data_IF_820974600573
#
_entry.id   IF_820974600573
#
_cell.length_a   1.000
_cell.length_b   1.000
_cell.length_c   1.000
_cell.angle_alpha   90.00
_cell.angle_beta   90.00
_cell.angle_gamma   90.00
#
_symmetry.space_group_name_H-M   'P 1'
#
loop_
_entity.id
_entity.type
_entity.pdbx_description
1 polymer ?
#
# COMPACT_ATOMS: atom_id res chain seq x y z
N UNK A 1 -50.77 -12.65 11.05
CA UNK A 1 -50.47 -11.41 9.68
C UNK A 1 -49.17 -11.19 9.51
N UNK A 2 -48.78 -11.28 8.29
CA UNK A 2 -47.47 -11.47 7.84
C UNK A 2 -47.07 -10.12 7.93
N UNK A 3 -45.52 -10.44 8.19
CA UNK A 3 -44.42 -9.50 7.65
C UNK A 3 -44.29 -9.42 6.84
N UNK A 4 -44.22 -7.99 6.05
CA UNK A 4 -43.50 -7.95 4.82
C UNK A 4 -42.19 -7.45 4.66
N UNK A 5 -41.55 -8.04 3.62
CA UNK A 5 -39.99 -7.27 3.56
C UNK A 5 -39.94 -6.65 3.04
N UNK A 6 -39.66 -5.26 4.10
CA UNK A 6 -39.28 -3.66 3.27
C UNK A 6 -37.93 -3.68 2.58
N UNK A 7 -37.97 -2.87 1.45
CA UNK A 7 -37.34 -3.02 0.50
C UNK A 7 -36.30 -1.95 1.08
N UNK A 8 -34.99 -2.75 -0.12
CA UNK A 8 -33.91 -2.04 0.05
C UNK A 8 -33.91 -0.38 -0.66
N UNK A 9 -33.62 1.24 0.12
CA UNK A 9 -33.52 2.26 -0.70
C UNK A 9 -32.04 2.30 -0.65
N UNK A 10 -32.00 2.49 -2.00
CA UNK A 10 -31.15 3.55 -2.52
C UNK A 10 -30.94 5.00 -2.24
N UNK A 11 -29.88 5.71 -1.11
CA UNK A 11 -29.79 6.83 -1.00
C UNK A 11 -29.16 7.39 -1.85
N UNK A 12 -29.29 8.20 -2.65
CA UNK A 12 -28.68 9.45 -3.38
C UNK A 12 -28.67 11.03 -2.28
N UNK A 13 -28.19 11.46 -2.11
CA UNK A 13 -28.15 11.99 -0.98
C UNK A 13 -27.64 13.27 -1.95
N UNK A 14 -28.63 13.83 -2.67
CA UNK A 14 -28.61 15.54 -3.29
C UNK A 14 -28.09 16.87 -2.09
N UNK A 15 -27.11 17.21 -2.29
CA UNK A 15 -26.86 18.51 -1.37
C UNK A 15 -26.69 19.49 -2.25
N UNK A 16 -27.07 20.51 -1.77
CA UNK A 16 -27.27 22.32 -2.96
C UNK A 16 -25.68 22.31 -2.41
N UNK A 17 -25.27 23.53 -3.41
CA UNK A 17 -24.36 24.08 -3.67
C UNK A 17 -23.96 24.82 -2.26
N UNK A 18 -23.23 24.86 -1.54
CA UNK A 18 -22.59 25.76 -0.15
C UNK A 18 -21.60 26.67 -0.90
N UNK A 19 -22.35 27.62 -0.90
CA UNK A 19 -21.38 29.10 -1.32
C UNK A 19 -21.15 29.70 -0.19
N UNK A 20 -19.90 29.49 0.20
CA UNK A 20 -18.95 30.29 1.78
C UNK A 20 -19.16 31.64 1.00
N UNK A 21 -19.73 32.70 1.41
CA UNK A 21 -19.42 33.93 1.27
C UNK A 21 -18.69 34.36 2.84
N UNK A 22 -17.82 34.67 2.25
CA UNK A 22 -16.51 35.28 3.77
C UNK A 22 -17.17 36.48 3.79
N UNK A 23 -18.50 36.74 4.85
CA UNK A 23 -18.92 38.15 5.50
C UNK A 23 -17.74 38.74 6.46
N UNK A 24 -16.53 39.62 5.08
CA UNK A 24 -15.40 40.11 6.16
C UNK A 24 -16.28 42.14 6.71
N UNK A 25 -16.21 41.97 7.88
CA UNK A 25 -16.45 42.89 8.24
C UNK A 25 -15.81 44.14 8.11
N UNK A 26 -16.98 45.45 7.95
CA UNK A 26 -16.19 46.26 7.45
C UNK A 26 -15.26 47.07 8.15
N UNK A 27 -13.99 47.18 8.79
CA UNK A 27 -12.94 48.41 8.91
C UNK A 27 -12.22 48.52 8.62
N UNK A 28 -12.00 49.97 7.62
CA UNK A 28 -11.42 50.70 7.33
C UNK A 28 -10.88 50.69 5.51
N UNK A 29 -11.93 51.42 5.16
CA UNK A 29 -11.28 52.23 3.64
C UNK A 29 -9.41 51.79 3.49
N UNK A 30 -9.31 50.53 2.95
CA UNK A 30 -8.17 50.46 2.01
C UNK A 30 -8.80 49.52 1.00
N UNK A 31 -8.22 50.02 -0.40
CA UNK A 31 -8.63 49.36 -1.76
C UNK A 31 -7.84 47.85 -1.86
N UNK A 32 -8.30 46.52 -1.28
CA UNK A 32 -7.76 45.41 -1.19
C UNK A 32 -8.43 44.97 -2.65
N UNK A 33 -7.22 44.73 -3.67
CA UNK A 33 -8.05 43.37 -4.11
C UNK A 33 -8.25 41.83 -3.81
N UNK A 34 -9.55 41.48 -4.25
CA UNK A 34 -9.40 40.37 -3.19
C UNK A 34 -9.84 38.91 -4.97
N UNK A 35 -8.30 38.41 -4.49
CA UNK A 35 -7.91 37.33 -5.38
C UNK A 35 -8.73 35.94 -5.13
N UNK A 36 -10.13 36.02 -5.57
CA UNK A 36 -11.10 35.01 -5.73
C UNK A 36 -10.17 33.66 -6.49
N UNK A 37 -9.99 32.72 -5.03
CA UNK A 37 -9.10 30.98 -5.02
C UNK A 37 -10.84 30.24 -5.19
N UNK A 38 -10.31 29.70 -6.48
CA UNK A 38 -11.98 29.02 -6.74
C UNK A 38 -11.21 27.27 -6.20
N UNK A 39 -12.16 27.02 -4.90
CA UNK A 39 -11.56 25.69 -3.88
C UNK A 39 -12.16 24.88 -4.71
N UNK A 40 -12.05 23.70 -5.55
CA UNK A 40 -12.61 22.58 -6.13
C UNK A 40 -12.72 21.46 -5.21
N UNK A 41 -14.12 21.67 -4.64
CA UNK A 41 -13.96 20.75 -3.96
C UNK A 41 -14.36 19.09 -4.90
N UNK A 42 -13.57 18.28 -4.98
CA UNK A 42 -13.84 16.81 -5.28
C UNK A 42 -14.38 15.86 -4.45
N UNK A 43 -15.78 15.29 -4.76
CA UNK A 43 -16.58 14.59 -4.24
C UNK A 43 -15.75 12.92 -4.19
N UNK A 44 -15.83 12.15 -2.77
CA UNK A 44 -15.26 11.18 -2.05
C UNK A 44 -16.14 10.57 -2.36
N UNK A 45 -16.23 9.44 -2.92
CA UNK A 45 -17.12 8.40 -2.83
C UNK A 45 -17.17 7.52 -1.48
N UNK A 46 -18.19 7.09 -0.76
CA UNK A 46 -18.90 6.55 0.08
C UNK A 46 -18.84 4.74 -0.05
N UNK A 47 -17.98 3.62 -0.33
CA UNK A 47 -18.50 2.08 -0.72
C UNK A 47 -18.59 1.58 0.76
N UNK A 48 -19.41 0.89 0.80
CA UNK A 48 -19.61 0.06 2.31
C UNK A 48 -19.75 -1.74 1.68
N UNK A 49 -19.90 -1.97 0.40
CA UNK A 49 -19.58 -3.54 0.09
C UNK A 49 -18.80 -3.95 -0.90
N UNK A 50 -17.56 -4.16 -0.40
CA UNK A 50 -16.64 -4.54 -2.00
C UNK A 50 -14.90 -4.52 -1.18
N UNK A 51 -14.12 -5.20 -1.78
CA UNK A 51 -12.75 -5.19 -1.90
C UNK A 51 -12.54 -4.24 -3.07
N UNK A 52 -11.98 -2.79 -2.49
CA UNK A 52 -11.66 -2.55 -4.14
C UNK A 52 -11.33 -2.44 -5.10
N UNK A 53 -11.74 -3.06 -5.96
CA UNK A 53 -11.33 -3.32 -7.67
C UNK A 53 -10.74 -1.70 -8.21
N UNK A 54 -10.33 -1.40 -7.55
CA UNK A 54 -9.64 0.14 -7.60
C UNK A 54 -7.85 0.04 -8.05
N UNK A 55 -7.63 -1.32 -7.75
CA UNK A 55 -6.08 -1.15 -7.11
C UNK A 55 -5.69 -1.72 -8.55
N UNK A 56 -5.84 -2.32 -9.90
CA UNK A 56 -5.40 -2.98 -10.27
C UNK A 56 -4.46 -2.07 -11.33
N UNK A 57 -4.18 -0.83 -11.45
CA UNK A 57 -2.94 -0.14 -11.93
C UNK A 57 -2.18 0.61 -10.81
N UNK A 58 -1.76 0.11 -9.78
CA UNK A 58 -1.62 0.80 -8.56
C UNK A 58 -0.86 -0.43 -7.55
N UNK A 59 0.29 0.66 -7.12
CA UNK A 59 1.02 -0.29 -6.29
C UNK A 59 -0.29 -0.34 -4.77
N UNK A 60 -0.96 -1.69 -4.49
CA UNK A 60 -1.36 -2.03 -3.11
C UNK A 60 -0.22 -2.43 -2.23
N UNK A 61 -0.60 -1.67 -1.22
CA UNK A 61 0.28 -1.80 0.09
C UNK A 61 -0.55 -2.13 1.29
N UNK A 62 -0.08 -3.58 1.77
CA UNK A 62 -0.56 -4.28 2.49
C UNK A 62 -0.39 -3.97 3.93
N UNK A 63 1.06 -3.86 3.98
CA UNK A 63 1.59 -3.77 5.13
C UNK A 63 2.40 -5.24 5.67
N UNK A 64 2.12 -6.36 5.07
CA UNK A 64 2.34 -8.17 5.25
C UNK A 64 4.30 -7.72 5.38
N UNK A 65 4.78 -7.32 4.53
CA UNK A 65 6.24 -7.13 4.10
C UNK A 65 6.46 -6.20 5.45
N UNK A 66 6.19 -5.33 5.90
CA UNK A 66 6.94 -4.36 7.01
C UNK A 66 7.09 -5.61 8.23
N UNK A 67 8.45 -5.06 9.41
CA UNK A 67 8.99 -5.89 9.95
C UNK A 67 8.41 -5.69 11.18
N UNK A 68 8.54 -6.45 12.30
CA UNK A 68 7.57 -6.50 13.48
C UNK A 68 7.26 -5.33 14.05
N UNK A 69 6.17 -5.15 14.36
CA UNK A 69 6.00 -4.17 15.40
C UNK A 69 6.96 -3.17 15.89
N UNK A 70 6.96 -2.55 14.26
CA UNK A 70 8.47 -1.60 13.85
C UNK A 70 7.31 -0.16 13.69
N UNK A 71 8.14 0.83 13.94
CA UNK A 71 8.21 2.24 12.83
C UNK A 71 8.10 1.50 11.84
N UNK A 72 7.09 2.32 10.46
CA UNK A 72 7.10 2.03 9.15
C UNK A 72 8.26 2.58 8.71
N UNK A 73 9.94 2.31 8.24
CA UNK A 73 10.98 2.74 7.98
C UNK A 73 10.45 3.29 6.70
N UNK A 74 11.35 4.73 6.74
CA UNK A 74 11.68 5.42 5.78
C UNK A 74 12.08 5.22 4.20
N UNK A 75 11.24 4.92 3.10
CA UNK A 75 12.08 4.17 1.79
C UNK A 75 11.06 2.88 1.92
N UNK A 76 10.01 2.73 2.53
CA UNK A 76 9.49 1.43 2.72
C UNK A 76 8.14 2.14 1.41
N UNK A 77 7.97 1.52 0.29
CA UNK A 77 7.34 1.19 -1.06
C UNK A 77 8.25 3.21 -1.44
N UNK A 78 9.55 3.31 -1.33
CA UNK A 78 9.91 4.42 -1.76
C UNK A 78 9.20 5.76 -1.16
N UNK A 79 8.52 5.70 -0.01
CA UNK A 79 7.59 6.63 0.58
C UNK A 79 8.22 7.33 1.83
N UNK A 80 8.13 8.07 2.03
CA UNK A 80 8.68 8.61 3.54
C UNK A 80 7.31 8.46 4.52
N UNK A 81 7.43 7.94 5.96
CA UNK A 81 6.77 8.03 6.48
C UNK A 81 6.70 8.62 8.37
N UNK A 82 5.73 9.48 8.63
CA UNK A 82 5.90 9.90 9.68
C UNK A 82 4.98 9.53 10.38
N UNK A 83 4.81 9.04 11.57
CA UNK A 83 4.34 8.91 12.85
C UNK A 83 3.16 7.53 12.44
N UNK A 84 3.78 6.50 11.55
CA UNK A 84 3.10 5.22 11.24
C UNK A 84 3.80 4.36 11.35
N UNK A 85 3.17 2.99 11.89
CA UNK A 85 3.37 1.91 12.39
C UNK A 85 2.82 0.76 11.80
N UNK A 86 3.20 -0.04 12.02
CA UNK A 86 2.54 -1.80 11.90
C UNK A 86 2.64 -2.75 12.74
N UNK A 87 1.53 -3.59 12.44
CA UNK A 87 0.96 -4.66 13.65
C UNK A 87 0.67 -5.93 12.75
N UNK A 88 1.00 -7.00 13.34
CA UNK A 88 0.40 -8.12 12.81
C UNK A 88 -0.73 -8.76 13.86
N UNK A 89 -1.87 -8.66 13.32
CA UNK A 89 -3.33 -9.18 14.45
C UNK A 89 -2.92 -9.92 14.93
N UNK A 90 -2.42 -11.28 14.40
CA UNK A 90 -2.10 -12.48 14.79
C UNK A 90 -1.68 -12.22 16.26
N UNK A 91 -1.02 -11.57 16.39
CA UNK A 91 0.31 -11.79 18.09
C UNK A 91 -0.55 -11.09 19.00
N UNK A 92 -2.31 -10.48 18.61
CA UNK A 92 -2.93 -9.79 19.49
C UNK A 92 -4.16 -9.91 19.27
N UNK A 93 -4.51 -11.49 19.72
CA UNK A 93 -5.65 -12.27 19.84
C UNK A 93 -6.85 -11.34 20.85
N UNK A 94 -6.01 -10.86 22.05
CA UNK A 94 -7.27 -9.71 22.56
C UNK A 94 -7.61 -8.39 22.89
N UNK A 95 -7.05 -8.25 20.96
CA UNK A 95 -7.66 -7.15 20.50
C UNK A 95 -8.51 -7.51 19.02
N UNK A 96 -9.14 -8.37 19.63
CA UNK A 96 -9.96 -9.16 18.17
C UNK A 96 -11.08 -8.21 18.06
N UNK A 97 -11.54 -7.51 19.20
CA UNK A 97 -12.86 -6.29 18.90
C UNK A 97 -12.14 -5.26 19.15
N UNK A 98 -10.93 -4.50 18.34
CA UNK A 98 -10.34 -3.59 18.38
C UNK A 98 -10.49 -3.09 16.48
N UNK A 99 -10.11 -1.53 16.45
CA UNK A 99 -10.20 -1.42 14.74
C UNK A 99 -9.17 -2.41 14.23
N UNK A 100 -8.38 -2.31 14.79
CA UNK A 100 -6.92 -2.82 14.38
C UNK A 100 -7.78 -4.68 13.88
N UNK A 101 -8.27 -5.33 14.05
CA UNK A 101 -9.04 -6.44 13.29
C UNK A 101 -9.69 -6.05 12.36
N UNK A 102 -10.97 -5.11 12.61
CA UNK A 102 -11.57 -4.42 11.50
C UNK A 102 -11.16 -3.68 10.25
N UNK A 103 -9.83 -3.33 10.26
CA UNK A 103 -9.64 -2.78 9.28
C UNK A 103 -9.24 -4.20 7.95
N UNK A 104 -8.39 -4.89 8.65
CA UNK A 104 -7.74 -6.16 8.02
C UNK A 104 -8.78 -6.57 6.85
N UNK A 105 -8.06 -5.87 5.80
CA UNK A 105 -8.57 -6.67 4.55
C UNK A 105 -7.45 -7.98 3.54
N UNK A 106 -6.68 -7.47 3.34
CA UNK A 106 -5.08 -8.34 3.23
C UNK A 106 -4.20 -9.04 4.46
N UNK A 107 -3.93 -10.38 4.46
CA UNK A 107 -3.34 -10.98 5.14
C UNK A 107 -3.71 -10.98 6.96
N UNK A 108 -2.35 -10.15 7.34
CA UNK A 108 -2.97 -10.25 8.98
C UNK A 108 -2.19 -8.51 9.74
N UNK A 109 -1.63 -7.91 8.77
CA UNK A 109 -0.93 -6.64 8.89
C UNK A 109 -1.46 -5.46 8.43
N UNK A 110 -1.49 -4.44 9.21
CA UNK A 110 -2.12 -3.44 9.49
C UNK A 110 -1.14 -2.10 9.74
N UNK A 111 -1.34 -1.12 9.02
CA UNK A 111 -0.32 0.16 9.35
C UNK A 111 -1.79 0.89 10.46
N UNK A 112 -1.43 1.79 11.12
CA UNK A 112 -1.53 3.01 12.28
C UNK A 112 -0.85 3.94 12.70
N UNK A 113 -1.52 5.35 13.28
CA UNK A 113 -0.70 6.48 13.92
C UNK A 113 -0.54 5.45 15.53
N UNK A 114 0.93 6.27 16.02
CA UNK A 114 1.06 6.52 17.43
C UNK A 114 0.31 7.37 18.21
N UNK A 115 -0.23 6.90 19.31
CA UNK A 115 -0.62 7.84 20.46
C UNK A 115 -1.52 9.13 19.83
N UNK A 116 -2.50 8.61 18.47
CA UNK A 116 -3.24 9.09 17.89
C UNK A 116 -2.83 10.88 17.48
N UNK A 117 -1.09 11.27 17.06
CA UNK A 117 -0.73 11.97 16.50
C UNK A 117 -0.98 12.12 14.87
N UNK A 118 -0.76 12.79 14.26
CA UNK A 118 -0.74 12.92 12.60
C UNK A 118 -0.11 12.10 11.92
N UNK A 119 -0.30 11.07 11.00
CA UNK A 119 0.30 10.19 10.56
C UNK A 119 0.67 11.17 8.76
N UNK A 120 1.40 10.93 8.28
CA UNK A 120 1.82 11.55 6.88
C UNK A 120 2.64 10.97 6.24
N UNK A 121 2.04 10.91 4.59
CA UNK A 121 3.07 9.82 4.00
C UNK A 121 3.65 11.02 3.24
N UNK A 122 4.68 11.04 2.34
CA UNK A 122 5.02 11.95 1.86
C UNK A 122 6.40 11.54 0.96
N UNK A 123 6.78 11.91 -0.20
CA UNK A 123 7.72 11.39 -1.29
C UNK A 123 8.72 12.55 -1.58
N UNK A 124 9.92 12.07 -1.19
CA UNK A 124 11.23 13.40 -1.86
C UNK A 124 12.12 12.95 -2.61
N UNK A 125 13.16 13.72 -3.18
CA UNK A 125 12.84 14.91 -3.59
C UNK A 125 12.17 15.20 -5.16
N UNK A 126 11.04 15.92 -5.23
CA UNK A 126 10.05 16.46 -6.55
C UNK A 126 9.38 15.23 -7.19
N UNK A 127 9.08 14.33 -6.33
CA UNK A 127 8.41 13.13 -7.24
C UNK A 127 6.91 13.56 -7.00
N UNK A 128 5.99 13.05 -7.59
CA UNK A 128 4.49 12.96 -7.08
C UNK A 128 3.92 11.51 -6.67
N UNK A 129 2.82 11.45 -6.18
CA UNK A 129 1.90 10.27 -6.39
C UNK A 129 0.44 10.03 -6.22
N UNK A 130 0.06 9.80 -7.06
CA UNK A 130 -1.61 9.85 -6.47
C UNK A 130 -2.16 8.62 -5.91
N UNK A 131 -2.89 8.87 -4.62
CA UNK A 131 -4.10 8.20 -4.05
C UNK A 131 -4.99 7.32 -4.26
N UNK A 132 -5.55 6.75 -4.25
CA UNK A 132 -6.99 6.19 -5.14
C UNK A 132 -7.86 5.78 -3.93
N UNK A 133 -7.73 4.71 -3.24
CA UNK A 133 -8.11 4.04 -2.15
C UNK A 133 -7.26 3.87 -1.23
N UNK A 134 -8.00 3.62 0.00
CA UNK A 134 -7.42 2.49 1.11
C UNK A 134 -8.67 1.99 1.97
N UNK A 135 -8.20 1.12 2.97
CA UNK A 135 -9.52 0.59 4.35
C UNK A 135 -8.91 1.21 5.47
N UNK A 136 -9.97 1.45 6.05
CA UNK A 136 -9.82 2.31 7.95
C UNK A 136 -10.41 2.18 8.37
N UNK A 137 -10.15 1.83 9.64
CA UNK A 137 -11.07 1.57 10.97
C UNK A 137 -10.25 2.58 12.06
N UNK A 138 -11.52 3.15 12.71
CA UNK A 138 -10.78 3.37 14.34
C UNK A 138 -10.57 2.57 15.27
N UNK A 139 -9.09 2.80 15.87
CA UNK A 139 -8.26 1.10 16.95
C UNK A 139 -9.96 1.18 18.16
N UNK A 140 -10.18 2.11 18.75
CA UNK A 140 -10.17 1.94 20.08
C UNK A 140 -11.98 2.64 20.01
N UNK A 141 -12.48 3.80 19.60
CA UNK A 141 -13.74 4.21 19.36
C UNK A 141 -14.47 4.07 18.40
N UNK A 142 -16.30 4.36 18.30
CA UNK A 142 -16.87 4.51 17.33
C UNK A 142 -16.75 6.28 17.07
N UNK A 143 -17.31 6.27 16.20
CA UNK A 143 -17.85 7.79 15.92
C UNK A 143 -16.73 8.88 15.46
N UNK A 144 -15.41 8.61 15.00
CA UNK A 144 -14.42 9.15 14.82
C UNK A 144 -14.68 10.05 13.61
N UNK A 145 -13.83 11.07 13.41
CA UNK A 145 -14.02 12.07 11.79
C UNK A 145 -12.48 11.65 11.90
N UNK A 146 -11.89 10.80 10.84
CA UNK A 146 -11.14 11.01 10.03
C UNK A 146 -10.84 11.65 8.90
N UNK A 147 -9.73 12.78 9.11
CA UNK A 147 -9.75 14.19 8.18
C UNK A 147 -8.48 13.92 7.38
N UNK A 148 -8.10 14.02 6.49
CA UNK A 148 -7.19 14.28 5.33
C UNK A 148 -6.74 15.26 4.54
N UNK A 149 -5.43 16.21 4.87
CA UNK A 149 -5.13 16.75 4.22
C UNK A 149 -4.03 16.59 3.06
N UNK A 150 -3.62 17.11 1.65
CA UNK A 150 -2.68 16.54 0.78
C UNK A 150 -2.44 18.08 0.18
N UNK A 151 -0.75 17.90 -0.22
CA UNK A 151 -0.15 18.70 -0.87
C UNK A 151 0.68 18.71 -1.68
N UNK A 152 1.20 19.84 -2.65
CA UNK A 152 1.85 19.65 -3.50
C UNK A 152 2.49 20.59 -4.05
N UNK A 153 3.82 20.28 -3.88
CA UNK A 153 5.04 21.35 -3.54
C UNK A 153 5.17 22.07 -2.53
N UNK A 154 4.73 21.32 -1.16
CA UNK A 154 4.58 21.64 0.05
C UNK A 154 3.34 23.15 0.16
N UNK A 155 2.44 23.23 -0.92
CA UNK A 155 1.09 23.77 -1.08
C UNK A 155 0.07 23.08 -0.87
N UNK A 156 -1.00 23.65 -0.02
CA UNK A 156 -2.31 22.98 0.32
C UNK A 156 -3.10 22.46 -0.97
N UNK A 157 -3.55 21.50 -1.48
CA UNK A 157 -4.30 21.17 -2.35
C UNK A 157 -5.60 20.61 -2.40
N UNK A 158 -5.70 19.25 -1.73
CA UNK A 158 -7.20 19.05 -1.17
C UNK A 158 -7.68 18.34 0.35
N UNK A 159 -8.66 18.71 1.00
CA UNK A 159 -8.62 18.13 1.92
C UNK A 159 -10.29 17.12 1.75
N UNK A 160 -10.14 16.11 2.74
CA UNK A 160 -11.61 15.52 3.03
C UNK A 160 -11.53 14.82 4.32
N UNK A 161 -12.83 14.39 4.77
CA UNK A 161 -12.82 14.14 5.71
C UNK A 161 -14.50 12.90 5.84
N UNK A 162 -14.39 12.08 7.00
CA UNK A 162 -15.37 10.48 6.68
C UNK A 162 -15.48 10.50 8.20
N UNK A 163 -16.55 9.72 8.67
CA UNK A 163 -16.42 8.97 9.68
C UNK A 163 -16.31 7.46 9.69
N UNK A 164 -15.85 6.85 10.75
CA UNK A 164 -15.02 5.71 10.65
C UNK A 164 -15.32 5.36 11.90
N UNK A 165 -15.50 3.47 12.23
CA UNK A 165 -16.00 3.13 13.18
C UNK A 165 -15.01 2.08 13.71
N UNK A 166 -15.33 1.49 15.37
CA UNK A 166 -14.37 0.55 15.33
C UNK A 166 -14.57 -0.74 15.08
N UNK A 167 -15.68 -1.17 15.26
CA UNK A 167 -16.12 -2.40 14.51
C UNK A 167 -16.52 -2.57 13.11
N UNK A 168 -16.13 -1.51 11.81
CA UNK A 168 -16.54 -1.27 11.01
C UNK A 168 -14.93 -1.01 10.04
N UNK A 169 -14.78 -2.08 8.94
CA UNK A 169 -13.94 -1.39 7.93
C UNK A 169 -14.77 -0.10 7.04
N UNK A 170 -14.13 0.96 6.78
CA UNK A 170 -15.06 1.60 5.84
C UNK A 170 -13.88 1.67 4.49
N UNK A 171 -13.83 1.61 2.67
CA UNK A 171 -13.10 1.72 2.23
C UNK A 171 -13.29 3.44 1.83
N UNK A 172 -12.29 3.79 1.79
CA UNK A 172 -12.32 5.56 1.09
C UNK A 172 -11.89 5.64 0.01
N UNK A 173 -12.54 6.48 -0.94
CA UNK A 173 -11.72 6.32 -2.42
C UNK A 173 -11.82 7.90 -2.76
N UNK A 174 -10.84 8.32 -2.39
CA UNK A 174 -10.22 10.04 -2.77
C UNK A 174 -9.90 10.08 -4.09
N UNK A 175 -9.30 9.41 -5.09
CA UNK A 175 -8.95 9.55 -6.50
C UNK A 175 -8.10 11.30 -6.53
N UNK A 176 -7.36 11.24 -5.83
CA UNK A 176 -5.94 12.57 -5.42
C UNK A 176 -4.89 12.16 -6.34
N UNK A 177 -4.62 12.92 -7.28
CA UNK A 177 -3.51 12.92 -8.10
C UNK A 177 -2.88 13.79 -7.73
N UNK A 178 -1.23 13.26 -8.29
CA UNK A 178 -0.31 14.33 -8.77
C UNK A 178 -0.16 15.58 -6.92
N UNK A 179 -0.12 14.39 -6.15
CA UNK A 179 0.72 15.37 -4.65
C UNK A 179 1.65 15.19 -4.41
N UNK A 180 2.40 15.38 -3.48
CA UNK A 180 3.81 15.00 -3.05
C UNK A 180 3.61 14.46 -1.50
N UNK A 181 2.45 14.99 -0.98
CA UNK A 181 2.08 14.81 0.48
C UNK A 181 0.92 14.72 0.58
N UNK A 182 0.38 12.93 1.75
CA UNK A 182 -1.10 13.60 2.73
C UNK A 182 -0.77 13.05 4.26
N UNK A 183 -1.50 13.89 4.95
CA UNK A 183 -1.51 13.82 5.99
C UNK A 183 -2.85 13.82 6.57
N UNK A 184 -2.71 12.60 7.75
CA UNK A 184 -4.18 11.94 8.42
C UNK A 184 -4.26 12.51 9.99
N UNK A 185 -5.19 12.38 10.15
CA UNK A 185 -5.56 12.37 11.43
C UNK A 185 -7.12 12.13 12.13
N UNK A 186 -7.42 11.54 13.11
CA UNK A 186 -8.13 11.26 13.15
C UNK A 186 -9.28 11.65 15.08
N UNK A 187 -10.24 12.20 14.99
CA UNK A 187 -10.80 12.90 16.58
C UNK A 187 -11.65 12.96 16.41
N UNK A 188 -12.82 12.82 17.93
CA UNK A 188 -14.07 12.94 18.41
C UNK A 188 -14.37 14.19 17.92
N UNK A 189 -15.39 14.63 17.41
CA UNK A 189 -16.05 15.95 16.71
C UNK A 189 -15.05 16.72 16.63
N UNK A 190 -14.19 16.86 16.07
CA UNK A 190 -12.83 17.52 15.97
C UNK A 190 -12.29 18.44 17.28
N UNK A 191 -12.22 17.86 18.02
CA UNK A 191 -12.13 18.06 19.46
C UNK A 191 -10.71 18.11 19.59
N UNK A 192 -9.85 18.43 18.52
CA UNK A 192 -7.84 18.23 19.24
C UNK A 192 -7.42 17.34 19.52
N UNK A 193 -8.04 16.46 20.30
CA UNK A 193 -6.91 14.94 20.59
C UNK A 193 -7.68 14.31 19.84
N UNK A 194 -6.41 14.14 19.46
CA UNK A 194 -5.89 12.37 18.34
C UNK A 194 -5.84 11.37 18.75
N UNK A 195 -6.60 10.57 17.95
CA UNK A 195 -7.02 9.20 18.14
C UNK A 195 -6.36 8.31 17.32
N UNK A 196 -6.54 7.43 17.60
CA UNK A 196 -5.73 6.32 16.95
C UNK A 196 -7.05 5.75 15.46
N UNK A 197 -6.51 5.61 14.63
CA UNK A 197 -6.79 4.76 13.33
C UNK A 197 -5.74 4.02 12.94
N UNK A 198 -6.74 3.09 11.89
CA UNK A 198 -5.70 1.94 11.52
C UNK A 198 -6.49 1.49 9.97
N UNK A 199 -4.87 1.73 9.08
CA UNK A 199 -5.10 1.51 7.82
C UNK A 199 -4.59 0.12 6.78
N UNK A 200 -5.26 -0.39 5.31
CA UNK A 200 -4.93 -1.30 5.38
C UNK A 200 -5.35 -0.95 3.63
N UNK A 201 -4.55 -2.01 2.86
CA UNK A 201 -5.18 -1.88 1.41
C UNK A 201 -4.94 -0.81 0.75
N UNK A 202 -3.67 0.26 1.33
CA UNK A 202 -3.60 1.50 0.81
C UNK A 202 -2.89 1.78 -0.56
N UNK A 203 -3.52 1.90 -1.51
CA UNK A 203 -3.83 2.40 -2.95
C UNK A 203 -3.18 3.13 -3.52
N UNK A 204 -1.98 3.34 -4.15
CA UNK A 204 -1.36 4.01 -4.65
C UNK A 204 -0.44 3.98 -6.03
N UNK A 205 -1.11 4.94 -7.13
CA UNK A 205 0.10 5.49 -7.98
C UNK A 205 1.31 6.11 -8.33
N UNK A 206 2.26 5.46 -7.68
CA UNK A 206 3.59 6.40 -7.48
C UNK A 206 4.38 6.57 -8.70
N UNK A 207 3.99 7.81 -9.67
CA UNK A 207 4.36 8.01 -10.72
C UNK A 207 5.80 7.82 -11.05
N UNK A 208 6.40 6.45 -10.82
CA UNK A 208 7.77 6.76 -11.08
C UNK A 208 8.46 6.52 -11.91
N UNK A 209 8.24 8.26 -12.98
CA UNK A 209 9.21 7.94 -13.71
C UNK A 209 10.46 9.11 -13.20
N UNK A 210 10.89 8.06 -12.38
CA UNK A 210 12.50 8.62 -12.03
C UNK A 210 13.38 8.52 -13.63
N UNK A 211 13.53 9.73 -14.74
CA UNK A 211 14.28 10.42 -14.98
C UNK A 211 14.98 9.24 -16.12
N UNK A 212 14.29 8.69 -17.06
CA UNK A 212 14.79 8.02 -18.26
C UNK A 212 14.63 9.86 -18.76
N UNK A 213 16.43 9.99 -19.82
CA UNK A 213 16.16 11.10 -20.50
C UNK A 213 15.27 11.10 -21.63
N UNK A 214 15.15 12.24 -22.46
CA UNK A 214 14.01 12.57 -23.90
C UNK A 214 14.62 11.81 -24.77
N UNK A 215 14.08 11.68 -25.44
CA UNK A 215 14.16 11.29 -27.18
C UNK A 215 14.27 10.13 -27.62
N UNK A 216 13.72 9.65 -28.62
CA UNK A 216 12.55 10.18 -29.84
C UNK A 216 11.63 9.37 -30.11
N UNK A 217 10.73 10.09 -30.53
CA UNK A 217 9.64 9.08 -31.09
C UNK A 217 9.79 8.15 -31.95
N UNK A 218 9.01 6.69 -32.06
CA UNK A 218 8.83 6.36 -33.36
C UNK A 218 7.95 5.43 -33.00
N UNK A 219 6.51 5.11 -32.86
CA UNK A 219 5.61 4.18 -33.74
C UNK A 219 5.69 2.86 -33.66
N UNK A 220 4.74 1.68 -33.25
CA UNK A 220 4.11 0.74 -33.68
C UNK A 220 4.39 -0.34 -32.42
N UNK A 221 3.69 -0.68 -31.46
CA UNK A 221 3.29 -1.98 -30.65
C UNK A 221 3.54 -3.13 -31.09
N UNK A 222 4.18 -3.94 -30.07
CA UNK A 222 3.62 -4.99 -29.86
C UNK A 222 3.16 -5.22 -28.55
N UNK A 223 1.51 -5.59 -27.93
CA UNK A 223 0.91 -6.58 -26.76
C UNK A 223 2.14 -6.33 -25.47
N UNK A 224 1.36 -5.95 -24.52
CA UNK A 224 1.40 -6.42 -23.16
C UNK A 224 1.63 -7.40 -22.28
N UNK A 225 2.54 -8.06 -21.90
CA UNK A 225 2.29 -9.33 -21.65
C UNK A 225 2.46 -8.87 -20.12
N UNK A 226 1.25 -8.83 -19.25
CA UNK A 226 1.45 -8.44 -18.22
C UNK A 226 1.88 -10.38 -17.47
N UNK A 227 2.98 -9.89 -16.70
CA UNK A 227 3.75 -11.60 -16.14
C UNK A 227 2.40 -12.73 -15.45
N UNK A 228 3.25 -13.64 -15.85
CA UNK A 228 1.95 -14.98 -15.77
C UNK A 228 2.11 -15.51 -14.52
N UNK A 229 1.03 -15.93 -13.91
CA UNK A 229 0.68 -16.09 -12.44
C UNK A 229 2.11 -16.91 -11.51
N UNK A 230 1.95 -16.21 -10.59
CA UNK A 230 3.07 -16.18 -9.55
C UNK A 230 4.45 -15.81 -9.88
N UNK A 231 4.38 -14.54 -11.04
CA UNK A 231 5.17 -13.91 -11.39
C UNK A 231 4.96 -12.45 -11.16
N UNK A 232 6.65 -11.40 -10.37
CA UNK A 232 6.56 -9.79 -10.17
C UNK A 232 6.92 -9.35 -11.37
N UNK A 233 6.31 -8.10 -11.45
CA UNK A 233 6.59 -7.28 -12.79
C UNK A 233 7.24 -6.13 -12.25
N UNK A 234 8.13 -6.01 -12.55
CA UNK A 234 9.46 -5.07 -12.07
C UNK A 234 10.56 -4.71 -13.27
N UNK A 235 10.19 -2.97 -13.39
CA UNK A 235 11.24 -2.75 -14.57
C UNK A 235 11.48 -3.39 -15.63
N UNK A 236 10.30 -3.73 -16.38
CA UNK A 236 9.49 -4.10 -17.28
C UNK A 236 10.37 -5.69 -18.05
N UNK A 237 10.69 -6.72 -16.78
CA UNK A 237 10.98 -7.72 -16.49
C UNK A 237 9.73 -8.57 -15.16
N UNK A 238 9.56 -9.81 -16.22
CA UNK A 238 8.90 -10.98 -14.70
C UNK A 238 10.04 -11.49 -14.04
N UNK A 239 9.59 -11.65 -13.26
CA UNK A 239 10.77 -12.25 -11.74
C UNK A 239 9.77 -13.36 -11.30
N UNK A 240 10.47 -14.47 -10.89
CA UNK A 240 9.90 -15.48 -9.98
C UNK A 240 10.30 -16.30 -8.93
N UNK A 241 9.94 -17.18 -7.97
CA UNK A 241 11.20 -18.06 -7.38
C UNK A 241 10.04 -19.52 -7.51
N UNK A 242 11.21 -20.07 -7.63
CA UNK A 242 10.88 -21.56 -7.61
C UNK A 242 11.98 -22.59 -6.95
N UNK A 243 11.66 -23.90 -7.26
CA UNK A 243 12.21 -24.98 -6.29
C UNK A 243 13.11 -25.95 -7.70
N UNK A 244 14.15 -25.10 -8.33
CA UNK A 244 14.73 -25.71 -9.20
C UNK A 244 15.99 -25.56 -9.66
N UNK A 245 16.70 -25.71 -8.70
CA UNK A 245 17.97 -26.08 -8.39
C UNK A 245 18.87 -24.94 -9.22
N UNK A 246 18.38 -23.47 -9.27
CA UNK A 246 19.20 -23.13 -10.98
C UNK A 246 19.06 -23.08 -12.13
N UNK A 247 18.48 -23.72 -12.83
CA UNK A 247 17.60 -23.97 -13.61
C UNK A 247 16.12 -23.28 -14.25
N UNK A 248 16.42 -21.88 -14.66
CA UNK A 248 15.20 -21.52 -15.18
C UNK A 248 14.55 -21.91 -16.06
N UNK A 249 13.26 -21.11 -16.59
CA UNK A 249 12.29 -21.97 -17.37
C UNK A 249 12.81 -21.20 -18.92
N UNK A 250 12.73 -21.98 -19.87
CA UNK A 250 12.96 -21.21 -21.24
C UNK A 250 12.61 -19.63 -21.50
N UNK A 251 13.24 -18.72 -21.99
CA UNK A 251 13.09 -17.50 -21.61
C UNK A 251 13.20 -16.25 -20.31
N UNK A 252 13.94 -17.17 -19.47
CA UNK A 252 14.49 -16.88 -18.06
C UNK A 252 15.86 -17.31 -17.97
N UNK A 253 16.26 -16.62 -16.77
CA UNK A 253 17.49 -16.45 -16.29
C UNK A 253 17.81 -16.45 -15.39
N UNK A 254 18.93 -16.52 -14.28
CA UNK A 254 18.97 -16.38 -13.33
C UNK A 254 18.93 -15.00 -12.57
N UNK A 255 18.19 -14.11 -11.63
CA UNK A 255 18.03 -13.07 -11.62
C UNK A 255 19.04 -12.17 -9.89
N UNK A 256 18.88 -11.40 -10.09
CA UNK A 256 20.68 -10.60 -9.46
C UNK A 256 19.77 -10.68 -7.85
N UNK A 257 21.01 -11.06 -6.48
CA UNK A 257 20.30 -10.62 -5.26
C UNK A 257 20.07 -9.17 -5.19
N UNK A 258 20.74 -8.33 -5.94
CA UNK A 258 20.58 -7.18 -5.95
C UNK A 258 18.87 -6.43 -6.10
N UNK A 259 18.50 -7.41 -7.19
CA UNK A 259 17.05 -7.20 -7.32
C UNK A 259 16.29 -7.69 -6.41
N UNK A 260 17.01 -9.03 -6.20
CA UNK A 260 15.84 -9.79 -5.01
C UNK A 260 15.76 -8.79 -3.92
N UNK A 261 16.64 -8.61 -3.28
CA UNK A 261 16.49 -7.16 -2.07
C UNK A 261 15.33 -6.09 -2.17
N UNK A 262 15.13 -5.85 -3.74
CA UNK A 262 14.18 -4.67 -3.96
C UNK A 262 12.47 -5.66 -3.74
N UNK A 263 12.83 -6.47 -4.79
CA UNK A 263 11.47 -7.01 -4.53
C UNK A 263 10.53 -8.30 -4.09
N UNK A 264 11.92 -8.44 -3.17
CA UNK A 264 11.18 -10.11 -2.58
C UNK A 264 9.85 -10.13 -2.20
N UNK A 265 9.60 -8.64 -1.43
CA UNK A 265 8.45 -8.43 -0.82
C UNK A 265 7.36 -8.25 -1.78
N UNK A 266 7.59 -8.55 -3.33
CA UNK A 266 6.32 -8.53 -4.12
C UNK A 266 6.06 -10.15 -4.04
N UNK A 267 6.90 -11.07 -3.55
CA UNK A 267 5.98 -12.48 -3.44
C UNK A 267 5.84 -12.99 -2.23
N UNK A 268 5.03 -11.82 -1.36
CA UNK A 268 4.54 -12.45 -0.49
C UNK A 268 2.59 -12.93 -1.52
N UNK A 269 2.01 -13.82 -0.87
CA UNK A 269 0.99 -14.27 -1.20
C UNK A 269 0.91 -15.04 -2.69
N UNK A 270 2.32 -14.99 -3.40
CA UNK A 270 2.65 -15.71 -4.73
C UNK A 270 3.14 -17.13 -3.93
N UNK A 271 2.55 -18.18 -5.04
CA UNK A 271 3.02 -19.40 -4.71
C UNK A 271 4.38 -19.85 -5.67
N UNK A 272 5.47 -20.66 -4.99
CA UNK A 272 6.16 -20.84 -6.44
C UNK A 272 5.65 -21.30 -7.83
N UNK A 273 6.79 -21.20 -8.41
CA UNK A 273 6.21 -20.85 -9.77
C UNK A 273 5.59 -22.37 -10.65
N UNK A 274 6.23 -23.81 -10.53
CA UNK A 274 5.82 -24.67 -10.64
C UNK A 274 6.59 -26.00 -9.63
N UNK A 275 7.69 -25.94 -8.73
CA UNK A 275 8.05 -26.69 -7.93
C UNK A 275 8.58 -26.60 -6.80
N UNK A 276 7.90 -27.07 -5.57
CA UNK A 276 8.03 -26.41 -4.07
C UNK A 276 9.40 -26.79 -3.76
N UNK A 277 10.71 -25.89 -3.56
CA UNK A 277 12.13 -26.10 -3.03
C UNK A 277 12.44 -26.92 -1.91
N UNK A 278 13.39 -28.01 -1.90
CA UNK A 278 14.04 -28.95 -0.79
C UNK A 278 14.81 -27.47 0.17
N UNK A 279 15.08 -26.51 -0.14
CA UNK A 279 16.14 -25.65 0.42
C UNK A 279 15.93 -24.40 0.17
N UNK A 280 16.53 -23.37 1.50
CA UNK A 280 15.91 -22.41 1.41
C UNK A 280 16.62 -21.23 1.17
N UNK A 281 18.00 -21.69 0.62
CA UNK A 281 18.85 -20.65 0.25
C UNK A 281 18.48 -20.32 -1.27
N UNK A 282 18.18 -19.45 -1.61
CA UNK A 282 18.08 -18.64 -3.38
C UNK A 282 19.44 -18.68 -4.07
N UNK A 283 19.19 -19.32 -5.07
CA UNK A 283 20.23 -19.53 -6.01
C UNK A 283 19.89 -18.13 -6.58
N UNK A 284 21.09 -17.15 -6.98
CA UNK A 284 20.95 -16.22 -8.16
C UNK A 284 22.12 -16.13 -9.05
N UNK A 285 22.39 -15.23 -9.49
CA UNK A 285 23.44 -14.86 -10.69
C UNK A 285 24.53 -14.96 -10.17
N UNK A 286 24.37 -14.67 -8.83
CA UNK A 286 25.96 -14.53 -8.04
C UNK A 286 26.66 -15.86 -7.61
N UNK A 287 27.80 -15.84 -7.30
CA UNK A 287 28.77 -17.03 -7.14
C UNK A 287 27.97 -17.56 -5.95
N UNK A 288 27.61 -16.75 -4.80
CA UNK A 288 27.31 -17.51 -3.48
C UNK A 288 25.68 -17.44 -3.24
N UNK A 289 25.08 -17.68 -2.52
CA UNK A 289 23.84 -17.30 -2.39
C UNK A 289 23.80 -17.04 -1.10
N UNK A 290 23.17 -15.93 -0.93
CA UNK A 290 23.06 -14.65 0.90
C UNK A 290 21.74 -14.95 1.08
N UNK A 291 20.44 -15.26 0.21
CA UNK A 291 19.17 -14.97 0.48
C UNK A 291 18.68 -15.87 0.59
N UNK A 292 17.71 -16.01 1.65
CA UNK A 292 17.05 -17.85 2.11
C UNK A 292 15.67 -17.02 2.75
N UNK A 293 14.86 -18.00 2.80
CA UNK A 293 13.51 -18.05 3.62
C UNK A 293 13.81 -18.59 4.92
N UNK A 294 13.86 -18.05 5.86
CA UNK A 294 13.99 -18.60 7.34
C UNK A 294 13.43 -19.94 7.78
N UNK A 295 13.99 -20.97 7.77
CA UNK A 295 13.98 -22.43 7.67
C UNK A 295 12.80 -22.71 8.64
N UNK A 296 12.20 -21.97 9.53
CA UNK A 296 11.05 -22.26 10.48
C UNK A 296 9.90 -22.06 10.03
N UNK A 297 9.41 -21.06 9.16
CA UNK A 297 8.17 -20.56 8.66
C UNK A 297 7.41 -20.89 7.27
N UNK A 298 8.00 -20.54 6.85
CA UNK A 298 7.57 -21.04 4.84
C UNK A 298 8.53 -21.95 3.86
N UNK A 299 9.70 -21.98 4.02
CA UNK A 299 10.61 -22.83 3.35
C UNK A 299 10.61 -24.49 3.38
N UNK A 300 10.29 -24.61 1.87
CA UNK A 300 9.66 -26.10 1.51
C UNK A 300 8.87 -26.52 1.92
N UNK A 301 7.62 -25.93 2.04
CA UNK A 301 6.19 -25.76 2.08
C UNK A 301 5.76 -24.74 0.72
N UNK A 302 4.71 -25.68 0.49
CA UNK A 302 3.43 -25.51 -0.43
C UNK A 302 3.38 -23.52 0.20
N UNK A 303 3.13 -22.77 -1.34
CA UNK A 303 2.61 -21.42 -0.66
C UNK A 303 1.06 -21.19 -0.68
N UNK A 304 0.38 -20.25 -0.15
CA UNK A 304 1.23 -18.72 -0.88
C UNK A 304 2.55 -18.69 0.51
N UNK A 305 3.15 -17.55 -0.23
CA UNK A 305 4.42 -17.32 0.50
C UNK A 305 3.87 -16.25 2.02
N UNK A 306 4.59 -16.51 2.82
CA UNK A 306 3.90 -15.76 3.90
C UNK A 306 5.41 -14.53 4.15
N UNK A 307 6.49 -15.27 4.10
CA UNK A 307 7.92 -14.88 4.35
C UNK A 307 8.63 -14.72 3.15
N UNK A 308 9.58 -13.95 2.58
CA UNK A 308 10.27 -14.00 1.59
C UNK A 308 11.38 -14.00 1.80
N UNK A 309 12.58 -14.53 0.57
CA UNK A 309 14.22 -14.19 1.07
C UNK A 309 14.58 -13.18 1.34
N UNK A 310 15.53 -13.08 2.36
CA UNK A 310 15.66 -12.02 2.97
C UNK A 310 17.64 -12.71 2.82
N UNK A 311 18.44 -11.15 3.38
CA UNK A 311 19.91 -11.51 4.03
C UNK A 311 20.09 -12.59 5.03
N UNK A 312 20.77 -13.48 4.55
CA UNK A 312 21.30 -14.40 5.91
C UNK A 312 20.33 -15.41 5.70
N UNK A 313 18.74 -15.44 5.97
CA UNK A 313 17.71 -16.04 6.10
C UNK A 313 18.17 -17.32 5.94
N UNK A 314 17.61 -18.14 6.67
CA UNK A 314 17.46 -19.67 7.21
C UNK A 314 18.88 -20.10 7.04
N UNK A 315 20.01 -19.03 7.04
CA UNK A 315 21.68 -19.50 6.98
C UNK A 315 22.15 -19.55 6.11
N UNK A 316 21.69 -19.06 5.06
CA UNK A 316 22.18 -18.84 3.88
C UNK A 316 23.29 -17.84 3.51
N UNK A 317 24.73 -17.69 4.28
CA UNK A 317 25.76 -16.59 3.96
C UNK A 317 26.66 -17.08 3.75
N UNK A 318 27.00 -17.00 2.17
CA UNK A 318 28.00 -17.33 1.16
C UNK A 318 27.78 -19.14 1.00
N UNK A 319 26.16 -19.24 0.82
CA UNK A 319 26.32 -20.59 0.72
C UNK A 319 26.38 -21.50 -0.83
N UNK A 320 27.09 -22.44 -0.79
CA UNK A 320 27.54 -22.66 -2.21
C UNK A 320 27.45 -24.21 -2.74
N UNK A 321 26.41 -25.01 -2.13
CA UNK A 321 26.62 -26.17 -1.98
C UNK A 321 25.23 -26.29 -2.98
N UNK A 322 24.69 -26.86 -4.47
CA UNK A 322 23.73 -26.75 -5.08
C UNK A 322 22.55 -27.96 -5.02
N UNK A 323 21.66 -27.91 -4.29
CA UNK A 323 20.31 -28.94 -4.48
C UNK A 323 19.84 -28.73 -5.65
N UNK A 324 19.23 -30.01 -6.66
CA UNK A 324 18.34 -30.11 -7.22
C UNK A 324 16.96 -29.36 -7.19
N UNK A 325 16.56 -29.32 -6.49
CA UNK A 325 15.50 -28.33 -5.90
C UNK A 325 15.84 -27.16 -5.16
N UNK A 326 16.98 -26.62 -4.92
CA UNK A 326 17.21 -25.43 -4.55
C UNK A 326 16.34 -23.78 -4.86
N UNK A 327 15.58 -23.60 -3.90
CA UNK A 327 14.96 -21.87 -4.33
C UNK A 327 15.75 -21.34 -5.23
N UNK A 328 15.46 -20.98 -6.28
CA UNK A 328 16.11 -20.05 -7.57
C UNK A 328 15.07 -18.55 -7.89
N UNK A 329 15.87 -18.23 -7.94
CA UNK A 329 15.64 -16.85 -8.54
C UNK A 329 15.69 -16.65 -9.62
N UNK A 330 14.44 -16.22 -10.84
CA UNK A 330 14.52 -16.37 -12.18
C UNK A 330 14.28 -14.72 -12.50
N UNK A 331 14.68 -14.27 -14.08
CA UNK A 331 13.92 -12.86 -14.33
C UNK A 331 13.92 -13.16 -16.24
N UNK A 332 12.67 -12.43 -16.51
CA UNK A 332 12.83 -12.74 -17.91
C UNK A 332 13.97 -12.18 -18.67
N UNK A 333 14.42 -12.95 -19.63
CA UNK A 333 15.28 -11.91 -20.78
C UNK A 333 14.59 -11.16 -21.53
#
# INVERSE_FOLDING_TARGET
MRFEKGKSSTFTVSLFDFLIILAVKPTDTTTTTLSSTTITTTEAVLSTTEAPSSCLDSNLITFENASTYSKIPNDYYGLKWTNAYVLDTQMYPQWSESGFYSAVKSGTWVAFNMNGERMTIHIDPTNKFSIKSFVVSSAWKDNLTLSMISQRASTYYKEASFKIEKNHSTTIELNWFDIDTITFYASIDNSGNGEVFVIDDLCLDLNTNLTSTPTPTSTSSPAIYPCSLNEVLYQNHCYYLDGIGGQCSDGYSLGSETILSRIADLFIGLNYKTTISDNCCVVTSEKYSNYGIAKLHQCNKQGPFRIVPVLNGGGCRNFTNKHSKQLTFCVSN
#
